data_IF_211352646903
#
_entry.id   IF_211352646903
#
_cell.length_a   1.000
_cell.length_b   1.000
_cell.length_c   1.000
_cell.angle_alpha   90.00
_cell.angle_beta   90.00
_cell.angle_gamma   90.00
#
_symmetry.space_group_name_H-M   'P 1'
#
loop_
_entity.id
_entity.type
_entity.pdbx_description
1 polymer ?
#
# COMPACT_ATOMS: atom_id res chain seq x y z
N UNK A 1 -7.81 -5.55 21.73
CA UNK A 1 -8.77 -4.72 21.71
C UNK A 1 -8.38 -2.46 22.77
N UNK A 2 -7.57 -2.43 23.22
CA UNK A 2 -7.00 -1.53 24.44
C UNK A 2 -6.50 -0.41 23.63
N UNK A 3 -6.47 -0.77 22.10
CA UNK A 3 -6.07 0.71 21.08
C UNK A 3 -7.07 0.93 20.72
N UNK A 4 -8.34 0.45 20.59
CA UNK A 4 -9.50 1.05 20.06
C UNK A 4 -10.28 2.38 20.59
N UNK A 5 -10.64 3.25 20.29
CA UNK A 5 -11.43 4.19 21.60
C UNK A 5 -12.80 3.98 20.57
N UNK A 6 -13.74 3.88 21.42
CA UNK A 6 -15.14 3.37 21.42
C UNK A 6 -15.65 4.86 21.94
N UNK A 7 -16.66 4.81 20.33
CA UNK A 7 -17.66 5.98 20.00
C UNK A 7 -18.82 5.77 20.39
N UNK A 8 -19.34 6.49 21.60
CA UNK A 8 -20.87 6.03 21.67
C UNK A 8 -22.26 7.19 20.92
N UNK A 9 -22.83 6.73 20.49
CA UNK A 9 -23.90 7.32 19.77
C UNK A 9 -24.88 7.50 20.33
N UNK A 10 -25.30 8.87 20.61
CA UNK A 10 -26.64 9.42 22.05
C UNK A 10 -27.56 9.68 21.37
N UNK A 11 -29.00 8.82 21.36
CA UNK A 11 -30.17 10.10 20.42
C UNK A 11 -30.73 10.84 21.52
N UNK A 12 -30.48 11.90 21.52
CA UNK A 12 -31.35 12.81 22.48
C UNK A 12 -32.36 13.62 21.84
N UNK A 13 -33.06 14.21 22.36
CA UNK A 13 -34.29 14.84 22.11
C UNK A 13 -33.71 16.66 22.59
N UNK A 14 -32.91 16.88 23.34
CA UNK A 14 -32.30 18.66 23.42
C UNK A 14 -31.30 18.39 22.42
N UNK A 15 -31.03 18.79 21.65
CA UNK A 15 -30.03 19.16 20.69
C UNK A 15 -29.20 20.01 21.34
N UNK A 16 -27.67 19.53 21.35
CA UNK A 16 -26.63 20.48 22.17
C UNK A 16 -26.85 22.39 21.16
N UNK A 17 -25.61 23.45 21.40
CA UNK A 17 -26.29 24.42 20.66
C UNK A 17 -24.99 24.02 19.64
N UNK A 18 -25.46 24.41 18.43
CA UNK A 18 -24.03 24.23 17.68
C UNK A 18 -23.37 25.46 17.42
N UNK A 19 -22.00 25.66 17.61
CA UNK A 19 -21.13 25.86 17.66
C UNK A 19 -20.55 26.10 16.11
N UNK A 20 -20.26 25.63 15.59
CA UNK A 20 -20.11 25.14 14.06
C UNK A 20 -21.50 24.46 13.17
N UNK A 21 -21.89 24.90 12.34
CA UNK A 21 -22.75 24.45 11.72
C UNK A 21 -22.12 24.49 10.33
N UNK A 22 -22.19 23.03 9.83
CA UNK A 22 -21.68 22.26 8.79
C UNK A 22 -22.53 22.47 7.51
N UNK A 23 -22.51 22.61 6.07
CA UNK A 23 -23.56 22.41 5.78
C UNK A 23 -23.53 20.92 4.15
N UNK A 24 -22.35 20.35 4.57
CA UNK A 24 -21.95 19.05 3.45
C UNK A 24 -22.23 17.95 5.34
N UNK A 25 -22.57 16.88 4.71
CA UNK A 25 -22.16 15.61 5.73
C UNK A 25 -20.79 15.45 5.84
N UNK A 26 -21.34 14.46 7.22
CA UNK A 26 -19.74 13.82 7.69
C UNK A 26 -19.61 12.48 7.66
N UNK A 27 -18.02 12.46 6.82
CA UNK A 27 -17.96 10.67 7.85
C UNK A 27 -17.08 10.48 8.56
N UNK A 28 -17.70 9.81 9.82
CA UNK A 28 -16.59 9.78 11.29
C UNK A 28 -15.97 8.21 10.93
N UNK A 29 -14.73 8.48 11.50
CA UNK A 29 -13.91 7.04 11.28
C UNK A 29 -12.78 7.28 11.99
N UNK A 30 -12.08 6.10 12.24
CA UNK A 30 -10.72 5.93 12.74
C UNK A 30 -9.67 5.88 12.38
N UNK A 31 -8.27 6.57 12.32
CA UNK A 31 -7.14 6.30 11.70
C UNK A 31 -6.31 5.72 12.87
N UNK A 32 -7.15 5.01 14.59
CA UNK A 32 -6.09 4.21 14.99
C UNK A 32 -6.45 2.94 14.67
N UNK A 33 -6.19 1.69 15.96
CA UNK A 33 -6.21 0.41 15.78
C UNK A 33 -5.05 -0.72 15.07
N UNK A 34 -5.86 -0.76 13.93
CA UNK A 34 -3.96 -1.33 13.09
C UNK A 34 -3.55 -0.83 12.21
N UNK A 35 -4.15 0.50 11.73
CA UNK A 35 -3.56 2.09 11.06
C UNK A 35 -2.03 2.48 11.52
N UNK A 36 -1.24 2.56 10.98
CA UNK A 36 -0.39 3.22 10.89
C UNK A 36 1.56 2.47 10.49
N UNK A 37 0.74 1.01 9.96
CA UNK A 37 1.93 0.89 8.48
C UNK A 37 1.35 1.19 7.23
N UNK A 38 1.51 1.09 5.92
CA UNK A 38 0.78 1.66 4.78
C UNK A 38 -0.03 0.97 4.11
N UNK A 39 0.29 -0.44 4.66
CA UNK A 39 -0.97 -1.56 4.34
C UNK A 39 -2.16 -1.12 4.64
N UNK A 40 -2.22 -1.17 6.23
CA UNK A 40 -3.12 -1.11 6.97
C UNK A 40 -4.11 0.24 6.44
N UNK A 41 -3.33 1.20 6.30
CA UNK A 41 -3.54 2.75 6.43
C UNK A 41 -4.31 2.92 4.82
N UNK A 42 -3.94 1.92 4.07
CA UNK A 42 -4.82 2.20 2.63
C UNK A 42 -6.20 1.11 2.56
N UNK A 43 -5.64 -0.18 3.16
CA UNK A 43 -6.70 -1.41 3.14
C UNK A 43 -7.90 -1.46 4.46
N UNK A 44 -7.66 -0.25 5.67
CA UNK A 44 -8.82 -0.38 6.79
C UNK A 44 -9.08 0.85 6.76
N UNK A 45 -8.57 2.05 6.10
CA UNK A 45 -8.31 3.39 6.15
C UNK A 45 -8.87 4.10 4.68
N UNK A 46 -8.16 4.08 3.65
CA UNK A 46 -8.25 4.61 2.85
C UNK A 46 -9.34 4.22 1.76
N UNK A 47 -9.01 3.18 0.82
CA UNK A 47 -10.05 1.84 0.38
C UNK A 47 -11.46 1.99 0.83
N UNK A 48 -11.53 2.27 2.13
CA UNK A 48 -13.25 1.69 2.47
C UNK A 48 -13.63 3.60 2.78
N UNK A 49 -12.97 4.21 3.40
CA UNK A 49 -13.16 5.29 2.99
C UNK A 49 -13.57 5.92 1.66
N UNK A 50 -12.74 5.30 0.49
CA UNK A 50 -13.50 5.93 -0.72
C UNK A 50 -15.04 5.11 -1.11
N UNK A 51 -15.16 3.48 -0.42
CA UNK A 51 -16.40 3.21 -0.86
C UNK A 51 -17.17 3.88 -0.03
N UNK A 52 -17.10 4.37 1.17
CA UNK A 52 -18.16 4.74 2.19
C UNK A 52 -18.47 6.22 1.60
N UNK A 53 -17.60 7.12 0.66
CA UNK A 53 -18.23 8.22 0.22
C UNK A 53 -19.06 7.96 -0.79
N UNK A 54 -18.58 7.03 -1.86
CA UNK A 54 -19.24 6.74 -3.17
C UNK A 54 -20.81 5.87 -3.06
N UNK A 55 -21.08 5.55 -1.71
CA UNK A 55 -21.86 4.53 -1.20
C UNK A 55 -23.06 5.19 -0.67
N UNK A 56 -22.43 6.02 0.20
CA UNK A 56 -23.39 6.51 1.05
C UNK A 56 -23.76 8.45 0.87
N UNK A 57 -22.79 8.94 -0.22
CA UNK A 57 -22.67 10.41 -0.47
C UNK A 57 -22.37 10.67 -2.05
N UNK A 58 -22.86 9.43 -2.80
CA UNK A 58 -22.65 10.01 -4.12
C UNK A 58 -23.00 11.39 -4.42
N UNK A 59 -21.81 11.92 -5.20
CA UNK A 59 -21.51 13.25 -5.99
C UNK A 59 -21.63 14.03 -5.15
N UNK A 60 -21.53 14.50 -3.46
CA UNK A 60 -21.49 15.29 -2.69
C UNK A 60 -20.07 15.37 -1.78
N UNK A 61 -20.20 16.84 -1.32
CA UNK A 61 -18.71 17.14 -0.70
C UNK A 61 -19.13 16.35 0.49
N UNK A 62 -17.99 15.78 1.51
CA UNK A 62 -18.15 15.30 2.82
C UNK A 62 -16.97 16.39 3.57
N UNK A 63 -17.19 16.19 4.90
CA UNK A 63 -16.39 16.90 6.15
C UNK A 63 -15.76 15.34 6.67
N UNK A 64 -14.14 15.41 6.90
CA UNK A 64 -13.99 13.91 7.38
C UNK A 64 -13.62 14.90 8.63
N UNK A 65 -14.34 13.89 9.72
CA UNK A 65 -14.21 13.43 11.33
C UNK A 65 -13.54 13.14 11.61
N UNK A 66 -12.27 12.76 12.18
CA UNK A 66 -11.46 11.45 12.15
C UNK A 66 -10.15 11.25 13.99
N UNK A 67 -10.86 10.37 14.28
CA UNK A 67 -10.34 9.80 15.52
C UNK A 67 -9.13 9.36 15.00
N UNK A 68 -7.97 9.61 16.02
CA UNK A 68 -7.29 8.71 16.50
C UNK A 68 -6.15 9.50 15.68
N UNK A 69 -6.14 10.29 14.71
CA UNK A 69 -5.57 11.22 13.94
C UNK A 69 -4.52 12.03 14.20
N UNK A 70 -3.45 11.17 14.41
CA UNK A 70 -2.37 11.74 14.87
C UNK A 70 -1.79 12.52 13.71
N UNK A 71 -0.76 13.57 14.20
CA UNK A 71 -0.67 14.73 13.36
C UNK A 71 0.35 14.61 12.10
N UNK A 72 1.39 13.74 12.43
CA UNK A 72 2.28 12.85 11.74
C UNK A 72 1.59 11.87 10.36
N UNK A 73 0.77 11.48 10.93
CA UNK A 73 -0.01 10.31 9.90
C UNK A 73 -1.19 11.18 9.23
N UNK A 74 -1.65 12.32 9.59
CA UNK A 74 -2.24 13.52 8.97
C UNK A 74 -1.64 14.11 8.08
N UNK A 75 -0.33 14.28 8.40
CA UNK A 75 0.43 15.19 7.67
C UNK A 75 1.47 14.32 6.57
N UNK A 76 1.59 13.07 6.58
CA UNK A 76 1.75 12.31 5.93
C UNK A 76 0.89 11.88 4.49
N UNK A 77 -0.31 11.80 4.53
CA UNK A 77 -1.75 11.42 4.06
C UNK A 77 -2.41 12.73 3.83
N UNK A 78 -1.64 13.89 3.73
CA UNK A 78 -2.95 15.02 3.77
C UNK A 78 -3.25 15.27 2.13
N UNK A 79 -2.54 14.80 1.12
CA UNK A 79 -3.08 14.83 -0.06
C UNK A 79 -3.78 13.99 -0.90
N UNK A 80 -3.82 12.91 0.08
CA UNK A 80 -4.83 11.40 -0.54
C UNK A 80 -6.29 12.51 0.35
N UNK A 81 -6.00 12.68 2.01
CA UNK A 81 -7.26 13.29 2.83
C UNK A 81 -7.69 14.04 1.99
N UNK A 82 -7.40 15.64 1.12
CA UNK A 82 -7.82 16.46 0.65
C UNK A 82 -8.28 16.20 -0.97
N UNK A 83 -8.21 14.94 -1.40
CA UNK A 83 -8.66 14.01 -2.62
C UNK A 83 -10.38 13.64 -2.11
N UNK A 84 -10.48 13.68 -0.99
CA UNK A 84 -11.80 13.19 -0.21
C UNK A 84 -12.62 14.08 0.13
N UNK A 85 -11.96 15.37 0.82
CA UNK A 85 -12.33 16.57 0.84
C UNK A 85 -12.25 17.76 0.62
N UNK A 86 -12.64 18.99 0.50
CA UNK A 86 -12.14 20.32 0.29
C UNK A 86 -12.82 20.68 1.70
N UNK A 87 -13.20 20.17 2.99
CA UNK A 87 -13.08 21.29 4.18
C UNK A 87 -11.79 20.64 4.72
N UNK A 88 -12.10 21.45 6.24
CA UNK A 88 -10.67 21.05 6.94
C UNK A 88 -11.12 19.77 7.83
N UNK A 89 -10.23 19.11 7.76
CA UNK A 89 -10.42 17.58 8.44
C UNK A 89 -10.35 17.96 10.14
N UNK A 90 -11.61 17.15 10.64
CA UNK A 90 -11.81 17.66 11.89
C UNK A 90 -10.69 16.45 12.71
N UNK A 91 -9.87 16.79 13.78
CA UNK A 91 -9.32 15.89 14.62
C UNK A 91 -10.43 15.35 15.91
N UNK A 92 -11.29 14.37 15.89
CA UNK A 92 -11.85 14.63 16.71
C UNK A 92 -11.21 14.32 17.98
N UNK A 93 -10.01 14.10 18.16
CA UNK A 93 -9.11 13.71 19.60
C UNK A 93 -9.04 15.46 20.54
N UNK A 94 -8.88 16.02 19.44
CA UNK A 94 -8.14 17.59 20.42
C UNK A 94 -9.44 18.76 19.52
N UNK A 95 -10.52 18.49 19.20
CA UNK A 95 -11.91 19.15 18.86
C UNK A 95 -12.27 19.08 20.24
N UNK A 96 -12.70 20.01 20.49
CA UNK A 96 -13.42 20.83 21.83
C UNK A 96 -14.97 21.20 21.47
N UNK A 97 -15.28 21.61 20.16
CA UNK A 97 -15.78 22.55 19.72
C UNK A 97 -17.35 21.74 19.36
N UNK A 98 -18.30 22.18 19.37
CA UNK A 98 -19.72 21.39 19.58
C UNK A 98 -19.92 21.48 17.46
N UNK A 99 -19.99 20.40 16.61
CA UNK A 99 -20.27 20.89 15.57
C UNK A 99 -21.98 20.02 14.91
N UNK A 100 -22.33 20.26 14.15
CA UNK A 100 -23.55 20.14 13.92
C UNK A 100 -23.21 19.99 12.15
N UNK A 101 -23.94 18.77 11.91
CA UNK A 101 -23.89 18.29 9.81
C UNK A 101 -25.24 18.08 10.36
N UNK A 102 -26.28 17.97 8.45
CA UNK A 102 -27.16 17.63 8.35
C UNK A 102 -27.33 16.29 8.12
N UNK A 103 -26.27 15.38 8.13
CA UNK A 103 -26.03 13.91 8.17
C UNK A 103 -24.51 13.39 8.56
N UNK A 104 -24.46 12.63 8.87
CA UNK A 104 -23.11 11.86 9.28
C UNK A 104 -23.13 10.14 9.02
N UNK A 105 -22.25 9.45 8.19
CA UNK A 105 -21.97 8.20 8.09
C UNK A 105 -20.66 7.90 9.67
N UNK A 106 -21.26 7.23 10.34
CA UNK A 106 -20.17 6.26 11.17
C UNK A 106 -19.31 5.43 11.39
N UNK A 107 -18.17 5.07 11.00
CA UNK A 107 -17.14 3.96 10.26
C UNK A 107 -17.36 4.07 8.85
N UNK A 108 -16.57 3.18 8.33
CA UNK A 108 -16.80 3.14 7.02
C UNK A 108 -16.44 1.89 6.32
N UNK A 109 -17.35 1.38 5.48
CA UNK A 109 -17.44 0.05 5.03
C UNK A 109 -16.30 -0.48 4.09
N UNK A 110 -16.44 -1.60 3.82
CA UNK A 110 -15.26 -2.80 3.68
C UNK A 110 -15.70 -3.48 2.80
N UNK A 111 -15.29 -3.93 1.42
CA UNK A 111 -15.62 -4.90 0.77
C UNK A 111 -14.69 -6.23 0.58
N UNK A 112 -13.48 -6.34 0.82
CA UNK A 112 -12.53 -7.38 1.42
C UNK A 112 -10.98 -6.42 0.93
N UNK A 113 -9.78 -7.35 1.35
CA UNK A 113 -8.49 -6.67 0.88
C UNK A 113 -8.38 -6.47 -0.28
N UNK A 114 -7.95 -5.19 -0.08
CA UNK A 114 -7.22 -4.31 -1.59
C UNK A 114 -8.64 -4.42 -2.66
N UNK A 115 -9.91 -4.63 -2.52
CA UNK A 115 -10.85 -5.12 -3.07
C UNK A 115 -11.80 -3.50 -3.25
N UNK A 116 -12.43 -3.06 -4.33
CA UNK A 116 -13.28 -2.55 -4.41
C UNK A 116 -14.50 -3.15 -5.50
N UNK A 117 -15.77 -3.66 -5.06
CA UNK A 117 -16.17 -4.16 -5.78
C UNK A 117 -17.49 -3.46 -5.97
N UNK A 118 -17.34 -2.92 -7.51
CA UNK A 118 -18.37 -2.39 -8.23
C UNK A 118 -19.92 -2.40 -8.44
N UNK A 119 -19.85 -3.73 -7.71
CA UNK A 119 -21.41 -4.41 -8.09
C UNK A 119 -22.18 -3.82 -6.87
N UNK A 120 -21.25 -3.20 -5.77
CA UNK A 120 -22.03 -2.83 -4.39
C UNK A 120 -22.21 -1.62 -4.43
N UNK A 121 -21.33 -0.39 -5.25
CA UNK A 121 -21.11 0.72 -5.32
C UNK A 121 -22.57 1.48 -5.91
N UNK A 122 -22.79 2.09 -5.77
CA UNK A 122 -23.70 3.34 -6.76
C UNK A 122 -22.88 4.19 -7.64
N UNK A 123 -22.91 3.90 -9.09
CA UNK A 123 -22.41 3.98 -10.33
C UNK A 123 -20.93 3.72 -10.54
N UNK A 124 -20.78 2.32 -10.26
CA UNK A 124 -20.11 0.83 -9.95
C UNK A 124 -18.43 1.46 -10.43
N UNK A 125 -17.97 2.33 -8.97
CA UNK A 125 -16.81 2.85 -9.23
C UNK A 125 -16.01 2.03 -9.05
N UNK A 126 -14.96 1.32 -9.24
CA UNK A 126 -13.58 0.61 -9.53
C UNK A 126 -12.20 1.51 -9.04
N UNK A 127 -11.56 0.36 -8.91
CA UNK A 127 -10.48 0.54 -8.23
C UNK A 127 -9.28 1.80 -8.77
N UNK A 128 -9.64 1.68 -10.24
CA UNK A 128 -8.95 2.86 -11.30
C UNK A 128 -9.67 4.20 -10.41
N UNK A 129 -11.29 4.49 -10.42
CA UNK A 129 -11.63 5.41 -10.23
C UNK A 129 -11.22 6.12 -8.68
N UNK A 130 -10.77 5.01 -7.66
CA UNK A 130 -9.84 5.14 -6.49
C UNK A 130 -8.54 5.73 -6.60
N UNK A 131 -8.07 5.32 -7.50
CA UNK A 131 -6.31 5.35 -7.87
C UNK A 131 -6.36 6.74 -8.25
N UNK A 132 -6.66 7.21 -9.54
CA UNK A 132 -6.66 8.12 -10.10
C UNK A 132 -6.72 9.56 -9.45
N UNK A 133 -7.44 10.31 -8.79
CA UNK A 133 -7.52 11.04 -8.01
C UNK A 133 -5.98 11.38 -6.92
N UNK A 134 -5.43 10.30 -6.87
CA UNK A 134 -3.95 9.66 -5.87
C UNK A 134 -3.01 9.93 -6.80
N UNK A 135 -3.14 9.66 -7.99
CA UNK A 135 -2.34 9.58 -9.06
C UNK A 135 -1.84 10.88 -9.82
N UNK A 136 -2.95 11.73 -10.08
CA UNK A 136 -3.21 13.51 -10.24
C UNK A 136 -2.24 14.19 -9.00
N UNK A 137 -2.93 13.96 -7.77
CA UNK A 137 -2.45 14.99 -6.53
C UNK A 137 -0.66 15.06 -6.68
N UNK A 138 0.06 13.41 -6.75
CA UNK A 138 0.98 13.58 -6.59
C UNK A 138 1.67 13.70 -7.86
N UNK A 139 1.21 13.53 -9.00
CA UNK A 139 2.10 13.55 -10.07
C UNK A 139 1.63 15.61 -10.57
N UNK A 140 0.91 16.24 -10.09
CA UNK A 140 0.80 17.26 -9.95
C UNK A 140 2.50 18.51 -9.42
N UNK A 141 2.23 17.79 -8.39
CA UNK A 141 3.51 18.10 -7.24
C UNK A 141 5.01 17.78 -7.95
N UNK A 142 5.23 17.08 -8.97
CA UNK A 142 6.12 16.30 -9.59
C UNK A 142 6.42 17.54 -10.91
N UNK A 143 5.63 18.31 -11.71
CA UNK A 143 5.39 19.02 -12.80
C UNK A 143 5.77 19.98 -12.13
N UNK A 144 5.21 20.70 -11.23
CA UNK A 144 5.69 22.13 -10.55
C UNK A 144 7.41 21.96 -10.07
N UNK A 145 7.69 20.76 -9.52
CA UNK A 145 9.03 21.10 -9.38
C UNK A 145 10.03 20.46 -10.15
N UNK A 146 9.61 20.00 -11.35
CA UNK A 146 10.90 19.71 -12.81
C UNK A 146 10.46 21.09 -13.63
N UNK A 147 11.02 21.85 -13.26
CA UNK A 147 11.61 22.65 -15.14
C UNK A 147 12.47 21.93 -15.78
N UNK A 148 12.35 20.78 -15.99
CA UNK A 148 13.58 20.20 -17.05
C UNK A 148 12.64 18.89 -17.69
N UNK A 149 12.23 19.06 -18.55
CA UNK A 149 12.35 17.65 -19.50
C UNK A 149 13.40 16.70 -19.08
N UNK A 150 13.13 15.49 -18.65
CA UNK A 150 14.30 14.23 -18.46
C UNK A 150 13.97 13.66 -20.12
N UNK A 151 14.49 14.11 -20.93
CA UNK A 151 14.60 13.94 -22.64
C UNK A 151 15.05 12.37 -22.39
N UNK A 152 14.18 11.38 -22.16
CA UNK A 152 14.67 9.78 -22.31
C UNK A 152 14.41 9.63 -24.11
N UNK A 153 15.98 9.44 -24.19
CA UNK A 153 16.00 9.21 -25.07
C UNK A 153 15.78 7.44 -25.12
N UNK A 154 14.86 6.96 -25.87
CA UNK A 154 13.94 6.02 -25.34
C UNK A 154 14.79 4.71 -25.91
N UNK A 155 15.26 4.77 -27.09
CA UNK A 155 15.98 3.53 -27.25
C UNK A 155 17.77 3.40 -26.81
N UNK A 156 17.88 4.48 -26.21
CA UNK A 156 19.42 3.62 -25.44
C UNK A 156 18.98 3.66 -23.88
N UNK A 157 17.87 4.12 -23.34
CA UNK A 157 17.83 4.35 -22.13
C UNK A 157 17.41 2.67 -21.19
N UNK A 158 18.09 2.46 -20.15
CA UNK A 158 17.63 1.48 -19.28
C UNK A 158 16.74 0.96 -18.48
N UNK A 159 16.17 0.23 -18.54
CA UNK A 159 14.68 0.26 -17.50
C UNK A 159 15.45 0.38 -15.77
N UNK A 160 14.39 1.35 -15.78
CA UNK A 160 15.03 1.45 -13.76
C UNK A 160 13.66 0.42 -13.28
N UNK A 161 14.54 -0.69 -12.38
CA UNK A 161 14.19 -1.56 -11.26
C UNK A 161 14.34 -1.00 -9.98
N UNK A 162 13.34 -0.46 -9.17
CA UNK A 162 13.00 -0.24 -7.70
C UNK A 162 13.11 -1.57 -7.01
N UNK A 163 14.19 -1.23 -6.34
CA UNK A 163 13.85 -2.71 -5.30
C UNK A 163 13.92 -2.04 -3.92
N UNK A 164 12.90 -2.39 -3.86
CA UNK A 164 12.09 -2.09 -1.99
C UNK A 164 12.97 -2.91 -1.16
N UNK A 165 13.41 -1.94 -0.48
CA UNK A 165 14.15 -2.70 0.87
C UNK A 165 13.87 -2.06 2.17
N UNK A 166 13.90 -3.09 3.28
CA UNK A 166 13.83 -3.02 4.59
C UNK A 166 14.66 -3.23 5.52
N UNK A 167 15.42 -2.07 6.43
CA UNK A 167 16.38 -2.32 7.43
C UNK A 167 15.80 -1.78 8.27
N UNK A 168 16.12 -2.39 9.72
CA UNK A 168 15.98 -2.14 10.91
C UNK A 168 15.45 -3.52 12.02
N UNK A 169 15.88 -4.17 11.75
CA UNK A 169 16.15 -5.64 12.73
C UNK A 169 14.62 -6.36 12.46
N UNK A 170 13.54 -6.13 11.87
CA UNK A 170 12.45 -6.14 11.79
C UNK A 170 11.97 -7.07 10.66
N UNK A 171 11.77 -8.24 10.36
CA UNK A 171 12.26 -9.48 9.61
C UNK A 171 11.50 -9.03 8.21
N UNK A 172 11.72 -10.13 7.03
CA UNK A 172 11.48 -10.10 5.90
C UNK A 172 12.56 -9.00 5.03
N UNK A 173 13.59 -9.09 5.46
CA UNK A 173 14.65 -8.45 5.01
C UNK A 173 15.22 -9.13 3.85
N UNK A 174 15.96 -9.07 2.93
CA UNK A 174 16.79 -8.98 1.80
C UNK A 174 17.88 -8.92 1.96
N UNK A 175 18.75 -10.51 2.90
CA UNK A 175 20.02 -10.59 3.23
C UNK A 175 21.27 -10.32 1.82
N UNK A 176 21.31 -10.69 0.84
CA UNK A 176 21.55 -10.60 -0.46
C UNK A 176 21.43 -9.26 -1.11
N UNK A 177 21.03 -8.42 -0.57
CA UNK A 177 20.35 -7.07 -1.56
C UNK A 177 21.32 -6.94 -2.48
N UNK A 178 22.69 -6.82 -2.31
CA UNK A 178 24.19 -6.03 -2.87
C UNK A 178 23.90 -7.14 -4.35
N UNK A 179 23.90 -7.86 -4.06
CA UNK A 179 24.06 -9.29 -5.24
C UNK A 179 23.09 -9.06 -6.14
N UNK A 180 21.93 -9.05 -5.52
CA UNK A 180 20.35 -9.08 -6.33
C UNK A 180 20.50 -8.02 -7.22
N UNK A 181 20.97 -6.72 -6.73
CA UNK A 181 21.42 -5.55 -7.38
C UNK A 181 22.08 -5.64 -8.90
N UNK A 182 23.36 -6.59 -8.07
CA UNK A 182 24.21 -6.45 -9.20
C UNK A 182 23.76 -7.52 -10.02
N UNK A 183 23.30 -8.36 -9.99
CA UNK A 183 22.47 -9.62 -10.97
C UNK A 183 21.49 -9.03 -11.61
N UNK A 184 20.86 -7.97 -11.45
CA UNK A 184 19.97 -7.10 -12.22
C UNK A 184 20.62 -6.17 -12.94
N UNK A 185 22.18 -5.31 -12.50
CA UNK A 185 22.20 -4.27 -13.21
C UNK A 185 23.22 -5.15 -14.44
N UNK A 186 23.58 -6.24 -14.21
CA UNK A 186 24.17 -6.84 -15.39
C UNK A 186 23.42 -7.28 -16.00
N UNK A 187 21.88 -7.81 -15.84
CA UNK A 187 21.03 -7.97 -16.94
C UNK A 187 20.51 -7.06 -18.19
N UNK A 188 20.96 -5.81 -17.34
CA UNK A 188 20.68 -4.36 -17.62
C UNK A 188 19.58 -3.23 -17.01
N UNK A 189 19.27 -3.57 -16.12
CA UNK A 189 18.63 -2.51 -15.24
C UNK A 189 19.34 -1.32 -14.65
N UNK A 190 19.02 -0.42 -14.69
CA UNK A 190 19.22 0.54 -13.30
C UNK A 190 18.42 0.79 -12.34
N UNK A 191 19.61 0.37 -10.95
CA UNK A 191 18.54 -0.30 -10.22
C UNK A 191 18.86 0.78 -9.11
N UNK A 192 17.24 0.81 -8.31
CA UNK A 192 16.77 2.10 -7.08
C UNK A 192 16.72 1.46 -6.30
N UNK A 193 17.56 1.69 -5.03
CA UNK A 193 17.13 1.01 -3.75
C UNK A 193 15.96 2.10 -3.06
N UNK A 194 14.96 1.42 -2.87
CA UNK A 194 13.70 2.58 -2.17
C UNK A 194 13.55 1.75 -1.18
N UNK A 195 13.87 2.54 -0.14
CA UNK A 195 13.79 2.18 1.64
C UNK A 195 12.87 2.54 2.39
N UNK A 196 11.37 2.65 2.62
CA UNK A 196 10.24 3.12 3.40
C UNK A 196 10.81 3.07 4.61
N UNK A 197 10.51 3.64 5.61
CA UNK A 197 10.16 3.85 6.84
C UNK A 197 9.00 4.43 6.97
N UNK A 198 8.25 4.34 8.55
CA UNK A 198 7.09 4.83 8.57
C UNK A 198 6.42 6.00 8.40
N UNK A 199 7.67 7.45 8.45
CA UNK A 199 7.76 8.62 8.05
C UNK A 199 7.73 9.20 6.94
N UNK A 200 8.33 7.64 5.99
CA UNK A 200 8.36 8.41 4.35
C UNK A 200 7.62 9.07 4.30
N UNK A 201 7.57 10.38 3.41
CA UNK A 201 6.79 11.01 3.12
C UNK A 201 6.29 10.62 1.53
N UNK A 202 4.50 10.71 1.62
CA UNK A 202 4.35 9.83 -0.04
C UNK A 202 4.73 10.26 -0.75
N UNK A 203 5.05 11.83 -1.15
CA UNK A 203 5.54 12.49 -2.32
C UNK A 203 6.79 11.45 -2.65
N UNK A 204 7.48 11.80 -2.03
CA UNK A 204 8.89 10.83 -2.03
C UNK A 204 8.85 9.47 -2.42
N UNK A 205 7.87 9.01 -2.07
CA UNK A 205 7.85 7.20 -2.30
C UNK A 205 6.75 7.64 -3.67
N UNK A 206 6.32 7.95 -3.97
CA UNK A 206 5.87 8.17 -5.31
C UNK A 206 6.56 8.45 -6.21
N UNK A 207 7.47 9.80 -6.32
CA UNK A 207 8.91 10.06 -7.05
C UNK A 207 9.59 8.35 -7.39
N UNK A 208 10.22 7.55 -6.33
CA UNK A 208 11.11 6.88 -6.06
C UNK A 208 10.19 5.55 -7.24
N UNK A 209 8.60 5.12 -6.47
CA UNK A 209 8.38 4.38 -7.12
C UNK A 209 7.78 4.30 -8.60
N UNK A 210 7.32 6.00 -8.85
CA UNK A 210 6.69 6.06 -10.20
C UNK A 210 8.05 6.19 -11.48
N UNK A 211 8.59 6.45 -11.09
CA UNK A 211 10.37 6.44 -12.09
C UNK A 211 10.08 4.95 -12.40
N UNK A 212 10.09 4.46 -11.50
CA UNK A 212 10.57 2.79 -12.26
C UNK A 212 9.83 2.36 -13.17
N UNK A 213 10.17 1.19 -14.32
CA UNK A 213 9.65 0.48 -14.86
C UNK A 213 9.47 -0.99 -14.36
N UNK A 214 9.96 -1.20 -13.38
CA UNK A 214 10.32 -2.10 -12.93
C UNK A 214 10.17 -2.29 -11.22
N UNK A 215 9.61 -3.19 -10.48
CA UNK A 215 9.44 -3.42 -8.70
C UNK A 215 9.62 -4.51 -7.99
N UNK A 216 10.22 -4.85 -7.19
CA UNK A 216 10.98 -6.12 -7.00
C UNK A 216 11.33 -5.79 -5.13
N UNK A 217 9.74 -6.59 -4.83
CA UNK A 217 10.03 -6.64 -3.20
C UNK A 217 9.68 -7.54 -2.74
N UNK A 218 9.90 -8.29 -0.99
CA UNK A 218 9.86 -9.29 -0.49
C UNK A 218 8.38 -8.86 0.42
N UNK A 219 7.71 -9.98 0.29
CA UNK A 219 6.20 -9.61 1.30
C UNK A 219 6.04 -9.18 2.72
N UNK A 220 6.02 -8.41 2.80
CA UNK A 220 5.72 -7.35 4.30
C UNK A 220 7.44 -6.53 4.47
N UNK A 221 8.15 -6.27 3.01
CA UNK A 221 8.48 -4.84 2.55
C UNK A 221 7.76 -3.88 2.15
N UNK A 222 6.80 -3.45 3.03
CA UNK A 222 5.80 -2.03 2.50
C UNK A 222 5.29 -2.20 0.82
N UNK A 223 4.83 -3.07 0.66
CA UNK A 223 4.79 -3.54 -1.21
C UNK A 223 3.51 -2.93 -1.23
N UNK A 224 2.37 -2.18 -0.75
CA UNK A 224 1.32 -1.01 -0.82
C UNK A 224 1.81 -0.02 -1.32
N UNK A 225 3.05 0.16 -1.80
CA UNK A 225 3.93 1.22 -2.57
C UNK A 225 3.42 1.24 -4.00
N UNK A 226 2.95 -0.37 -4.16
CA UNK A 226 2.74 -0.85 -5.37
C UNK A 226 1.56 0.44 -6.40
N UNK A 227 0.59 1.14 -5.40
CA UNK A 227 -0.21 1.94 -5.29
C UNK A 227 1.08 3.07 -6.24
N UNK A 228 1.90 3.45 -6.58
CA UNK A 228 2.33 4.33 -6.84
C UNK A 228 2.97 3.93 -8.88
N UNK A 229 3.00 2.54 -8.89
CA UNK A 229 3.32 2.06 -9.83
C UNK A 229 2.80 2.80 -11.40
N UNK A 230 3.19 3.03 -12.26
CA UNK A 230 3.11 3.55 -13.76
C UNK A 230 1.95 1.69 -14.05
N UNK A 231 0.68 1.52 -14.79
CA UNK A 231 -0.08 0.78 -15.23
C UNK A 231 0.97 0.34 -16.37
N UNK A 232 1.29 -0.95 -16.60
CA UNK A 232 2.08 -1.63 -17.74
C UNK A 232 3.16 -1.67 -16.91
N UNK A 233 3.60 -1.36 -15.89
CA UNK A 233 5.03 -1.87 -15.32
C UNK A 233 4.73 -3.12 -14.74
N UNK A 234 5.93 -3.80 -14.40
CA UNK A 234 6.24 -5.18 -13.65
C UNK A 234 6.51 -4.82 -12.40
N UNK A 235 5.79 -5.72 -11.41
CA UNK A 235 6.14 -5.76 -9.90
C UNK A 235 5.91 -7.28 -9.48
N UNK A 236 7.41 -7.78 -9.42
CA UNK A 236 7.86 -9.12 -8.66
C UNK A 236 7.70 -9.25 -7.30
N UNK A 237 6.62 -9.77 -6.71
CA UNK A 237 6.78 -10.15 -5.28
C UNK A 237 7.72 -11.40 -4.91
N UNK A 238 8.90 -11.46 -3.97
CA UNK A 238 9.19 -12.47 -3.21
C UNK A 238 7.86 -12.88 -2.35
N UNK A 239 8.04 -13.99 -2.49
CA UNK A 239 6.95 -15.02 -1.71
C UNK A 239 7.89 -15.48 -0.23
N UNK A 240 7.94 -15.10 0.53
CA UNK A 240 8.12 -16.16 1.61
C UNK A 240 7.79 -17.53 1.68
N UNK A 241 8.31 -18.10 2.82
CA UNK A 241 7.68 -19.61 3.30
C UNK A 241 5.98 -19.36 4.00
N UNK A 242 5.00 -19.50 3.53
CA UNK A 242 3.32 -19.83 4.78
C UNK A 242 2.78 -18.48 4.51
N UNK A 243 3.16 -17.48 3.35
CA UNK A 243 2.86 -16.24 3.04
C UNK A 243 2.01 -16.35 1.75
N UNK A 244 1.66 -17.41 0.82
CA UNK A 244 1.02 -17.25 -0.22
C UNK A 244 0.03 -16.97 -0.24
N UNK A 245 -1.13 -17.43 0.96
CA UNK A 245 -2.66 -16.97 0.44
C UNK A 245 -2.14 -14.98 0.61
N UNK A 246 -0.82 -15.02 1.75
CA UNK A 246 -1.06 -12.98 2.07
C UNK A 246 -1.00 -12.62 1.00
N UNK A 247 0.29 -13.25 0.30
CA UNK A 247 1.02 -12.80 -1.30
C UNK A 247 -0.48 -12.21 -2.48
N UNK A 248 -1.06 -13.45 -2.72
CA UNK A 248 -2.44 -13.17 -3.46
C UNK A 248 -3.50 -12.13 -2.64
N UNK A 249 -3.88 -11.79 -1.89
CA UNK A 249 -4.82 -10.95 -1.30
C UNK A 249 -4.38 -9.68 -0.65
N UNK A 250 -3.21 -9.89 -0.49
CA UNK A 250 -2.29 -8.49 -0.08
C UNK A 250 -2.31 -7.42 -1.05
N UNK A 251 -1.34 -8.31 -2.34
CA UNK A 251 -0.31 -7.26 -2.93
C UNK A 251 -0.68 -7.95 -4.57
N UNK A 252 -0.88 -9.36 -4.58
CA UNK A 252 -1.10 -9.80 -6.30
C UNK A 252 -2.51 -8.69 -7.14
N UNK A 253 -3.79 -8.85 -5.82
CA UNK A 253 -4.69 -8.38 -6.36
C UNK A 253 -4.24 -6.48 -7.03
N UNK A 254 -3.81 -6.03 -5.16
CA UNK A 254 -2.99 -5.16 -5.92
C UNK A 254 -2.36 -4.37 -7.03
N UNK A 255 -1.33 -5.02 -7.38
CA UNK A 255 -0.75 -5.10 -8.50
C UNK A 255 -2.00 -5.21 -9.84
N UNK A 256 -3.09 -6.47 -9.79
CA UNK A 256 -3.52 -6.23 -11.10
C UNK A 256 -4.80 -4.67 -10.91
N UNK A 257 -5.04 -4.59 -9.91
CA UNK A 257 -6.02 -3.37 -9.43
C UNK A 257 -5.17 -1.94 -10.16
N UNK A 258 -4.11 -1.99 -10.00
CA UNK A 258 -3.53 -0.65 -10.45
C UNK A 258 -2.86 -1.18 -12.18
N UNK A 259 -2.97 -1.63 -12.57
CA UNK A 259 -2.85 -2.64 -13.77
C UNK A 259 -1.14 -2.77 -14.12
N UNK A 260 -0.28 -3.14 -13.41
CA UNK A 260 0.50 -3.76 -13.66
C UNK A 260 0.69 -5.43 -13.72
N UNK A 261 1.95 -5.83 -14.74
CA UNK A 261 1.90 -7.10 -14.85
C UNK A 261 2.88 -7.42 -13.41
N UNK A 262 2.24 -8.43 -12.68
CA UNK A 262 2.65 -9.28 -11.62
C UNK A 262 3.25 -10.56 -12.13
N UNK A 263 4.20 -10.13 -11.03
CA UNK A 263 4.95 -11.95 -10.98
C UNK A 263 5.26 -12.33 -9.67
N UNK A 264 5.65 -13.34 -9.58
CA UNK A 264 6.35 -14.21 -8.02
C UNK A 264 6.78 -15.13 -8.36
N UNK A 265 8.12 -14.79 -7.04
CA UNK A 265 8.43 -15.77 -7.03
C UNK A 265 8.66 -16.37 -5.88
N UNK A 266 8.12 -17.45 -5.59
CA UNK A 266 8.39 -18.15 -4.12
C UNK A 266 9.86 -18.62 -3.90
N UNK A 267 9.99 -18.51 -2.90
CA UNK A 267 11.60 -18.37 -2.05
C UNK A 267 11.30 -20.77 -1.64
N UNK A 268 12.52 -20.91 -2.08
CA UNK A 268 12.84 -22.73 -1.01
C UNK A 268 13.06 -22.64 0.07
N UNK A 269 12.69 -23.61 1.06
CA UNK A 269 13.41 -23.55 2.10
C UNK A 269 14.89 -23.51 2.65
N UNK A 270 15.88 -23.17 1.72
CA UNK A 270 17.14 -22.95 2.11
C UNK A 270 17.19 -21.36 1.57
N UNK A 271 16.55 -20.78 0.94
CA UNK A 271 16.25 -19.53 0.45
C UNK A 271 16.03 -19.09 2.19
N UNK A 272 14.93 -19.25 3.16
CA UNK A 272 14.65 -18.96 4.27
C UNK A 272 15.59 -18.91 5.14
N UNK A 273 15.62 -17.85 6.01
CA UNK A 273 16.39 -17.68 7.39
C UNK A 273 15.74 -19.15 8.60
N UNK A 274 14.31 -19.48 8.59
CA UNK A 274 13.47 -19.80 9.34
C UNK A 274 14.19 -21.53 9.67
N UNK A 275 15.47 -21.95 8.76
CA UNK A 275 16.33 -23.29 9.00
C UNK A 275 17.12 -23.16 10.07
N UNK A 276 17.03 -21.57 10.00
CA UNK A 276 18.99 -21.79 11.64
C UNK A 276 17.59 -21.84 12.36
N UNK A 277 16.47 -22.05 13.04
CA UNK A 277 15.77 -22.10 14.44
C UNK A 277 14.85 -23.27 14.14
N UNK A 278 14.67 -23.91 12.95
CA UNK A 278 14.06 -25.37 12.22
C UNK A 278 14.86 -26.15 11.80
N UNK A 279 14.14 -27.68 11.96
CA UNK A 279 14.78 -28.27 11.07
C UNK A 279 14.02 -28.69 10.00
N UNK A 280 14.23 -29.02 8.83
CA UNK A 280 13.48 -29.15 7.77
C UNK A 280 12.17 -30.07 7.51
N UNK A 281 12.27 -31.32 8.64
CA UNK A 281 11.43 -31.99 8.84
C UNK A 281 9.95 -31.32 9.80
N UNK A 282 10.27 -29.74 10.45
CA UNK A 282 9.64 -28.92 11.54
C UNK A 282 8.16 -28.62 10.40
N UNK A 283 7.07 -28.57 10.95
CA UNK A 283 5.67 -28.60 10.46
C UNK A 283 5.98 -26.79 10.09
N UNK A 284 6.51 -25.98 10.40
CA UNK A 284 7.21 -24.93 10.40
C UNK A 284 7.61 -24.56 8.66
N UNK A 285 8.60 -25.21 8.60
CA UNK A 285 9.30 -25.03 6.80
C UNK A 285 8.31 -26.23 6.21
N UNK A 286 8.01 -27.51 6.44
CA UNK A 286 7.37 -28.66 5.73
C UNK A 286 6.15 -28.27 5.05
N UNK A 287 5.30 -27.68 6.40
CA UNK A 287 3.94 -27.50 6.07
C UNK A 287 3.15 -26.29 6.66
N UNK A 288 3.87 -25.24 6.11
CA UNK A 288 3.10 -23.83 7.17
C UNK A 288 1.66 -23.55 7.36
N UNK A 289 0.39 -23.97 6.04
CA UNK A 289 -0.13 -24.10 6.38
C UNK A 289 -0.98 -24.82 7.68
N UNK A 290 -0.73 -26.26 7.70
CA UNK A 290 -0.92 -26.90 8.76
C UNK A 290 -0.42 -26.50 10.20
N UNK A 291 0.90 -25.69 10.03
CA UNK A 291 1.45 -24.99 11.52
C UNK A 291 0.52 -24.23 11.72
N UNK A 292 0.10 -23.02 11.09
CA UNK A 292 -0.93 -22.05 10.98
C UNK A 292 -2.04 -22.49 11.70
N UNK A 293 -2.45 -23.86 10.83
CA UNK A 293 -4.00 -23.76 10.98
C UNK A 293 -4.90 -22.48 11.18
N UNK A 294 -5.73 -22.42 11.79
CA UNK A 294 -6.74 -21.16 12.29
C UNK A 294 -5.98 -20.43 13.03
N UNK A 295 -5.02 -20.38 13.75
CA UNK A 295 -4.49 -19.02 14.49
C UNK A 295 -4.05 -18.19 13.96
N UNK A 296 -3.99 -16.71 13.69
CA UNK A 296 -3.70 -15.95 12.66
C UNK A 296 -2.09 -15.44 13.43
N UNK A 297 -2.10 -15.57 14.30
CA UNK A 297 -0.46 -15.32 15.33
C UNK A 297 0.77 -15.44 14.89
N UNK A 298 0.24 -16.88 14.47
CA UNK A 298 1.70 -17.70 14.35
C UNK A 298 2.18 -16.95 12.90
N UNK A 299 1.14 -16.22 11.97
CA UNK A 299 1.72 -15.89 10.74
C UNK A 299 3.01 -14.75 11.20
N UNK A 300 3.43 -14.60 12.36
CA UNK A 300 4.78 -13.85 12.76
C UNK A 300 5.93 -14.64 12.45
N UNK A 301 5.44 -15.81 12.55
CA UNK A 301 6.88 -16.34 12.02
C UNK A 301 7.30 -15.90 10.83
N UNK A 302 6.14 -15.91 10.01
CA UNK A 302 6.66 -16.09 8.62
C UNK A 302 6.88 -14.56 7.99
N UNK A 303 6.14 -13.44 8.80
CA UNK A 303 6.37 -12.20 8.21
C UNK A 303 7.22 -11.22 9.72
N UNK A 304 7.57 -11.48 10.51
CA UNK A 304 9.08 -11.03 11.55
C UNK A 304 10.06 -12.07 11.46
N UNK A 305 10.06 -13.38 11.86
CA UNK A 305 10.95 -13.97 11.89
C UNK A 305 11.97 -14.74 11.06
N UNK A 306 11.22 -14.39 9.61
CA UNK A 306 11.97 -14.98 7.98
C UNK A 306 12.64 -13.68 7.44
N UNK A 307 13.96 -13.99 7.29
CA UNK A 307 14.76 -13.40 6.02
C UNK A 307 14.78 -14.45 5.19
N UNK A 308 15.03 -13.05 3.73
CA UNK A 308 15.15 -14.15 2.74
C UNK A 308 16.86 -13.88 1.88
N UNK A 309 17.14 -15.02 1.58
CA UNK A 309 18.61 -14.76 0.97
C UNK A 309 18.28 -15.78 -0.52
N UNK A 310 18.08 -14.75 -0.99
CA UNK A 310 17.67 -15.57 -2.60
C UNK A 310 18.63 -16.32 -3.81
N UNK A 311 18.09 -17.46 -4.04
CA UNK A 311 19.25 -18.19 -4.80
C UNK A 311 19.45 -17.38 -6.56
N UNK A 312 20.76 -16.46 -6.58
CA UNK A 312 20.51 -16.19 -7.33
C UNK A 312 20.97 -16.63 -9.26
N UNK A 313 21.12 -17.90 -9.16
CA UNK A 313 20.69 -19.03 -10.05
C UNK A 313 19.51 -18.55 -10.66
N UNK A 314 18.50 -19.59 -9.88
CA UNK A 314 17.44 -19.56 -9.98
C UNK A 314 16.95 -18.07 -10.31
N UNK A 315 16.88 -17.18 -9.39
CA UNK A 315 16.65 -15.37 -9.70
C UNK A 315 16.69 -14.88 -11.19
N UNK A 316 18.06 -15.30 -11.34
CA UNK A 316 19.06 -14.63 -13.00
C UNK A 316 17.78 -14.87 -13.90
N UNK A 317 16.81 -16.13 -14.08
CA UNK A 317 15.79 -16.24 -14.89
C UNK A 317 14.49 -15.32 -14.79
N UNK A 318 14.02 -14.94 -13.88
CA UNK A 318 13.19 -14.21 -13.55
C UNK A 318 13.44 -12.56 -13.55
N UNK A 319 14.46 -12.33 -13.10
CA UNK A 319 14.98 -11.03 -13.76
C UNK A 319 15.05 -10.97 -15.39
N UNK A 320 15.36 -11.60 -15.86
CA UNK A 320 15.24 -12.15 -17.34
C UNK A 320 14.53 -11.82 -17.94
N UNK A 321 12.81 -12.89 -17.71
CA UNK A 321 11.88 -12.30 -18.17
C UNK A 321 11.18 -10.91 -17.68
N UNK A 322 11.21 -10.78 -16.65
CA UNK A 322 11.24 -9.21 -15.93
C UNK A 322 11.51 -7.83 -16.86
N UNK A 323 13.54 -8.12 -17.53
CA UNK A 323 13.82 -7.38 -17.83
C UNK A 323 12.93 -7.09 -19.49
N UNK A 324 12.24 -8.07 -19.83
CA UNK A 324 11.61 -8.40 -21.30
C UNK A 324 10.65 -7.15 -21.04
N UNK A 325 9.64 -8.02 -20.20
CA UNK A 325 8.22 -7.16 -19.60
C UNK A 325 8.60 -5.60 -19.43
N UNK A 326 9.81 -5.09 -18.70
CA UNK A 326 9.72 -3.63 -18.58
C UNK A 326 10.60 -3.36 -19.72
N UNK A 327 11.21 -3.69 -20.76
CA UNK A 327 11.79 -2.84 -22.30
C UNK A 327 10.51 -3.05 -22.69
N UNK A 328 9.54 -4.15 -23.16
CA UNK A 328 8.15 -3.66 -23.57
C UNK A 328 7.22 -2.58 -23.12
N UNK A 329 7.03 -2.49 -22.13
CA UNK A 329 6.29 -1.34 -21.32
C UNK A 329 7.23 0.26 -21.62
N UNK A 330 8.80 0.37 -21.35
CA UNK A 330 9.56 1.37 -21.89
C UNK A 330 9.28 1.73 -23.31
N UNK A 331 8.95 0.69 -24.09
CA UNK A 331 9.07 1.06 -25.33
C UNK A 331 7.70 1.48 -26.66
N UNK A 332 6.61 1.09 -25.45
CA UNK A 332 4.95 1.65 -25.47
C UNK A 332 4.95 2.85 -24.93
N UNK A 333 5.82 3.16 -24.25
CA UNK A 333 5.37 5.27 -23.52
C UNK A 333 6.39 5.87 -24.68
N UNK A 334 7.11 5.25 -25.11
CA UNK A 334 8.37 6.40 -25.87
C UNK A 334 7.91 6.50 -27.05
#
# INVERSE_FOLDING_TARGET
MSRIKELTLISSPIIPNCEIQHKAPAIVFSAGGLTGNIFHDFNDGFIPLFITANSIFPDQDVVLVISKARDWWVSKYIEILRTFTKYPIINLDNDIITHCFPSANVGIISHDLVTIDSKLIPNSKTFTNFHAPIEKSYGQNQNQNQNHPINFNSSKSRPILVLISRNGGVGCVLSNQNEVKFEAEKIGFSVIIFEPTAMTPMHKAYESIHSGHAMIGIHGAALTHTIFIRPGSVFMQVVPLGTEWAAEVCYARLARNVGSEYMEYRIKAEESSLLEKYSEDDLVIRDPVAFRGTNWSLMNVYLKEQNVTLDLVKFREYLKEMYKKAKKFMNKEG
#
